data_IF_443119751927
#
_entry.id   IF_443119751927
#
_cell.length_a   1.000
_cell.length_b   1.000
_cell.length_c   1.000
_cell.angle_alpha   90.00
_cell.angle_beta   90.00
_cell.angle_gamma   90.00
#
_symmetry.space_group_name_H-M   'P 1'
#
loop_
_entity.id
_entity.type
_entity.pdbx_description
1 polymer ?
#
# COMPACT_ATOMS: atom_id res chain seq x y z
N UNK A 1 15.35 -26.74 30.61
CA UNK A 1 14.92 -24.99 30.53
C UNK A 1 14.55 -24.91 28.90
N UNK A 2 13.78 -24.67 28.81
CA UNK A 2 12.57 -24.52 27.88
C UNK A 2 11.91 -23.00 28.19
N UNK A 3 11.88 -21.93 27.33
CA UNK A 3 11.47 -20.62 27.21
C UNK A 3 12.42 -19.78 26.46
N UNK A 4 12.08 -20.02 24.70
CA UNK A 4 11.87 -18.73 24.06
C UNK A 4 11.26 -19.43 22.62
N UNK A 5 10.62 -19.90 22.59
CA UNK A 5 9.38 -20.61 21.20
C UNK A 5 8.14 -19.64 21.28
N UNK A 6 7.87 -18.56 21.75
CA UNK A 6 6.72 -17.94 21.83
C UNK A 6 6.65 -16.28 21.07
N UNK A 7 8.02 -16.19 19.75
CA UNK A 7 8.01 -14.79 18.99
C UNK A 7 7.66 -15.69 17.48
N UNK A 8 7.11 -16.39 16.76
CA UNK A 8 7.13 -16.75 16.07
C UNK A 8 5.96 -16.58 16.12
N UNK A 9 4.83 -15.72 16.30
CA UNK A 9 3.39 -15.35 15.96
C UNK A 9 2.80 -14.15 16.20
N UNK A 10 3.92 -13.28 15.74
CA UNK A 10 3.57 -11.65 15.50
C UNK A 10 4.63 -11.67 14.09
N UNK A 11 3.78 -11.69 12.63
CA UNK A 11 4.74 -11.06 11.76
C UNK A 11 5.27 -9.80 12.04
N UNK A 12 5.86 -9.34 11.01
CA UNK A 12 6.21 -8.09 11.13
C UNK A 12 5.54 -7.10 10.53
N UNK A 13 5.91 -5.67 10.64
CA UNK A 13 4.91 -4.89 11.15
C UNK A 13 4.31 -4.35 9.44
N UNK A 14 5.22 -4.63 8.32
CA UNK A 14 4.84 -5.28 6.94
C UNK A 14 3.63 -6.19 6.60
N UNK A 15 3.85 -7.73 7.27
CA UNK A 15 3.28 -8.30 7.10
C UNK A 15 1.76 -8.29 7.77
N UNK A 16 1.72 -7.81 8.83
CA UNK A 16 0.32 -7.25 9.60
C UNK A 16 -0.29 -6.47 8.43
N UNK A 17 -0.11 -5.22 7.46
CA UNK A 17 -0.56 -4.58 7.33
C UNK A 17 -0.49 -4.99 5.76
N UNK A 18 0.16 -6.16 5.20
CA UNK A 18 -0.14 -6.78 3.75
C UNK A 18 -1.25 -8.00 4.24
N UNK A 19 -1.40 -8.51 5.62
CA UNK A 19 -2.73 -9.45 5.59
C UNK A 19 -3.96 -8.37 5.90
N UNK A 20 -4.04 -7.07 6.72
CA UNK A 20 -4.82 -6.74 6.36
C UNK A 20 -5.40 -5.57 4.88
N UNK A 21 -4.49 -5.42 4.14
CA UNK A 21 -4.55 -5.20 2.82
C UNK A 21 -5.10 -6.52 2.06
N UNK A 22 -4.61 -7.54 2.00
CA UNK A 22 -5.61 -8.84 1.72
C UNK A 22 -6.87 -8.77 2.29
N UNK A 23 -6.86 -9.03 3.04
CA UNK A 23 -8.49 -9.16 3.61
C UNK A 23 -9.21 -7.88 3.25
N UNK A 24 -8.62 -6.58 3.07
CA UNK A 24 -9.73 -6.09 2.57
C UNK A 24 -10.25 -5.97 1.14
N UNK A 25 -9.34 -6.47 0.38
CA UNK A 25 -9.41 -6.47 -0.85
C UNK A 25 -9.88 -7.99 -1.35
N UNK A 26 -10.49 -8.97 -0.47
CA UNK A 26 -10.42 -10.21 -0.69
C UNK A 26 -12.06 -10.49 -0.58
N UNK A 27 -12.37 -9.60 0.01
CA UNK A 27 -14.52 -9.26 -0.07
C UNK A 27 -14.61 -8.95 -1.14
N UNK A 28 -15.96 -9.87 -1.49
CA UNK A 28 -16.83 -9.37 -3.00
C UNK A 28 -17.02 -7.78 -2.69
N UNK A 29 -16.57 -7.03 -3.88
CA UNK A 29 -17.17 -5.59 -3.69
C UNK A 29 -16.17 -4.97 -2.57
N UNK A 30 -14.84 -6.02 -2.41
CA UNK A 30 -13.72 -4.99 -1.73
C UNK A 30 -12.90 -3.86 -2.53
N UNK A 31 -12.48 -3.38 -1.72
CA UNK A 31 -11.77 -1.93 -2.45
C UNK A 31 -10.92 -2.24 -3.63
N UNK A 32 -11.65 -1.34 -4.79
CA UNK A 32 -10.99 -0.84 -6.22
C UNK A 32 -11.82 0.39 -6.42
N UNK A 33 -11.11 0.31 -7.95
CA UNK A 33 -10.85 1.74 -8.59
C UNK A 33 -11.76 1.30 -9.73
N UNK A 34 -12.41 2.36 -10.55
CA UNK A 34 -12.97 2.28 -12.03
C UNK A 34 -11.54 2.75 -12.85
N UNK A 35 -10.77 1.90 -13.47
CA UNK A 35 -10.00 2.12 -14.85
C UNK A 35 -9.91 2.95 -15.72
N UNK A 36 -11.86 3.65 -15.76
CA UNK A 36 -11.79 4.95 -16.99
C UNK A 36 -11.26 5.88 -16.03
N UNK A 37 -11.01 6.03 -14.63
CA UNK A 37 -10.43 7.33 -13.95
C UNK A 37 -9.15 7.92 -14.03
N UNK A 38 -8.09 6.18 -14.15
CA UNK A 38 -6.48 6.79 -14.46
C UNK A 38 -6.20 6.40 -16.20
N UNK A 39 -5.37 7.05 -16.71
CA UNK A 39 -4.82 7.58 -18.27
C UNK A 39 -4.64 5.70 -17.73
N UNK A 40 -4.44 5.29 -18.77
CA UNK A 40 -3.47 4.04 -19.47
C UNK A 40 -4.27 2.91 -18.83
N UNK A 41 -5.40 2.82 -18.41
CA UNK A 41 -6.04 1.97 -17.76
C UNK A 41 -7.22 1.55 -18.98
N UNK A 42 -7.68 0.02 -18.16
CA UNK A 42 -8.63 -0.38 -19.10
C UNK A 42 -9.93 0.42 -18.11
N UNK A 43 -11.39 0.42 -19.46
CA UNK A 43 -12.01 1.03 -18.78
C UNK A 43 -13.11 -0.45 -18.00
N UNK A 44 -12.49 -0.31 -17.21
CA UNK A 44 -13.35 -1.76 -16.40
C UNK A 44 -13.22 -1.34 -14.52
N UNK A 45 -13.57 -2.23 -13.85
CA UNK A 45 -12.91 -1.90 -12.15
C UNK A 45 -12.09 -2.91 -12.23
N UNK A 46 -10.88 -2.24 -11.36
CA UNK A 46 -9.80 -3.21 -10.45
C UNK A 46 -9.68 -3.27 -9.13
N UNK A 47 -10.06 -4.41 -8.60
CA UNK A 47 -9.39 -4.70 -7.61
C UNK A 47 -8.16 -4.42 -7.21
N UNK A 48 -7.90 -3.83 -5.71
CA UNK A 48 -6.64 -3.03 -5.53
C UNK A 48 -5.42 -3.77 -5.43
N UNK A 49 -5.54 -5.52 -5.70
CA UNK A 49 -4.60 -6.63 -5.78
C UNK A 49 -3.94 -6.47 -6.79
N UNK A 50 -5.43 -6.62 -8.12
CA UNK A 50 -4.60 -6.33 -9.88
C UNK A 50 -4.06 -5.00 -9.56
N UNK A 51 -4.28 -3.69 -9.10
CA UNK A 51 -4.33 -2.72 -9.51
C UNK A 51 -2.59 -2.42 -9.13
N UNK A 52 -2.00 -3.50 -7.96
CA UNK A 52 -0.91 -3.17 -7.18
C UNK A 52 0.15 -4.23 -8.69
N UNK A 53 -0.31 -4.85 -8.97
CA UNK A 53 0.58 -5.71 -9.99
C UNK A 53 0.65 -4.75 -11.28
N UNK A 54 -0.61 -4.10 -11.78
CA UNK A 54 -0.10 -3.57 -12.87
C UNK A 54 0.65 -2.12 -12.70
N UNK A 55 0.38 -1.65 -11.51
CA UNK A 55 1.83 -0.62 -11.13
C UNK A 55 2.97 -0.93 -10.98
N UNK A 56 3.39 -2.17 -10.79
CA UNK A 56 4.23 -2.61 -10.86
C UNK A 56 5.25 -3.45 -12.23
N UNK A 57 4.08 -3.83 -13.36
CA UNK A 57 4.82 -4.10 -14.69
C UNK A 57 5.68 -2.29 -14.40
N UNK A 58 6.52 -2.86 -15.55
CA UNK A 58 7.30 -1.94 -16.16
C UNK A 58 6.69 -0.85 -17.42
N UNK A 59 5.85 -1.67 -18.02
CA UNK A 59 4.89 -0.95 -19.32
C UNK A 59 3.68 -0.06 -18.24
N UNK A 60 3.73 0.31 -16.81
CA UNK A 60 3.11 1.25 -16.08
C UNK A 60 3.50 2.16 -16.66
N UNK A 61 2.70 3.97 -17.07
CA UNK A 61 3.18 4.80 -17.37
C UNK A 61 3.07 5.47 -16.19
N UNK A 62 4.28 6.64 -16.46
CA UNK A 62 4.36 7.49 -15.30
C UNK A 62 2.95 8.08 -14.73
N UNK A 63 2.45 8.93 -15.81
CA UNK A 63 1.30 9.43 -15.53
C UNK A 63 0.04 8.33 -14.97
N UNK A 64 0.00 7.08 -15.19
CA UNK A 64 -0.69 6.41 -14.50
C UNK A 64 -0.50 6.11 -13.25
N UNK A 65 0.82 6.31 -12.62
CA UNK A 65 0.97 5.51 -11.18
C UNK A 65 0.92 7.13 -10.07
N UNK A 66 1.57 8.11 -11.29
CA UNK A 66 0.86 9.39 -10.21
C UNK A 66 -0.40 9.54 -9.98
N UNK A 67 -1.31 9.72 -11.13
CA UNK A 67 -2.91 9.23 -11.03
C UNK A 67 -3.65 8.47 -9.86
N UNK A 68 -2.73 7.03 -9.96
CA UNK A 68 -3.60 6.43 -8.67
C UNK A 68 -2.62 7.25 -7.71
N UNK A 69 -1.73 7.36 -7.25
CA UNK A 69 -1.04 8.05 -5.97
C UNK A 69 -2.00 8.91 -5.48
N UNK A 70 -2.17 10.32 -6.37
CA UNK A 70 -3.32 11.36 -6.49
C UNK A 70 -4.69 11.34 -5.86
N UNK A 71 -4.91 10.00 -6.42
CA UNK A 71 -5.96 9.34 -5.79
C UNK A 71 -6.08 9.05 -4.56
N UNK A 72 -5.29 7.65 -4.12
CA UNK A 72 -4.94 7.60 -2.62
C UNK A 72 -4.60 8.88 -1.59
N UNK A 73 -4.13 9.51 -2.30
CA UNK A 73 -3.49 10.77 -1.61
C UNK A 73 -5.30 11.61 -1.01
N UNK A 74 -6.02 11.46 -2.49
CA UNK A 74 -7.21 12.32 -2.11
C UNK A 74 -8.04 11.81 -1.00
N UNK A 75 -8.24 10.26 -1.30
CA UNK A 75 -8.93 9.34 -0.56
C UNK A 75 -8.17 8.95 1.30
N UNK A 76 -6.90 9.35 1.84
CA UNK A 76 -6.84 9.23 2.78
C UNK A 76 -7.16 9.22 3.79
N UNK A 77 -8.18 10.18 4.17
CA UNK A 77 -9.14 10.32 5.71
C UNK A 77 -9.70 9.00 5.95
N UNK A 78 -10.04 8.27 4.75
CA UNK A 78 -10.97 7.45 5.28
C UNK A 78 -9.96 5.93 5.73
N UNK A 79 -9.99 4.91 6.71
CA UNK A 79 -9.09 4.31 7.24
C UNK A 79 -8.73 3.00 5.69
N UNK A 80 -9.59 2.89 5.70
CA UNK A 80 -9.36 1.72 4.55
C UNK A 80 -8.69 2.13 3.70
N UNK A 81 -8.81 3.33 2.94
CA UNK A 81 -7.87 3.76 1.89
C UNK A 81 -6.35 3.77 2.63
N UNK A 82 -6.54 4.18 3.77
CA UNK A 82 -4.68 4.84 4.07
C UNK A 82 -3.97 3.14 4.44
N UNK A 83 -5.13 2.24 4.82
CA UNK A 83 -4.49 0.56 4.64
C UNK A 83 -4.05 0.22 3.44
N UNK A 84 -5.01 0.54 2.26
CA UNK A 84 -4.89 0.17 1.03
C UNK A 84 -3.66 0.97 0.20
N UNK A 85 -3.19 2.57 0.43
CA UNK A 85 -2.05 3.22 0.14
C UNK A 85 -0.77 2.46 0.81
N UNK A 86 -1.05 2.29 2.20
CA UNK A 86 0.33 1.19 2.38
C UNK A 86 0.12 -0.04 1.62
N UNK A 87 -0.68 -0.74 1.36
CA UNK A 87 -0.65 -2.04 0.78
C UNK A 87 -0.05 -2.00 -0.72
N UNK A 88 -0.78 -0.65 -1.69
CA UNK A 88 -0.22 -0.46 -2.89
C UNK A 88 1.48 -0.22 -2.60
N UNK A 89 2.02 -0.04 -1.21
CA UNK A 89 3.45 0.49 -1.63
C UNK A 89 4.24 -0.49 -0.78
N UNK A 90 3.73 -1.64 -0.46
CA UNK A 90 4.18 -2.64 0.11
C UNK A 90 5.71 -3.52 -1.18
N UNK A 91 5.41 -3.52 -2.31
CA UNK A 91 6.29 -3.89 -3.07
C UNK A 91 7.58 -2.67 -2.92
N UNK A 92 7.20 -1.68 -2.67
CA UNK A 92 8.45 -0.81 -2.58
C UNK A 92 9.11 -1.27 -1.01
N UNK A 93 8.51 -0.91 -0.04
CA UNK A 93 8.64 -1.07 1.22
C UNK A 93 9.77 -2.48 1.31
N UNK A 94 8.86 -3.26 0.76
CA UNK A 94 9.57 -4.62 1.59
C UNK A 94 11.07 -4.70 0.64
N UNK A 95 11.04 -4.16 -0.71
CA UNK A 95 12.63 -3.54 -1.21
C UNK A 95 12.95 -3.20 -0.47
N UNK A 96 13.19 -1.60 -0.07
CA UNK A 96 13.81 -0.99 0.47
C UNK A 96 14.26 -1.86 2.08
N UNK A 97 13.48 -2.39 2.84
CA UNK A 97 13.84 -3.11 4.29
C UNK A 97 14.88 -3.71 3.58
N UNK A 98 14.83 -4.71 2.67
CA UNK A 98 15.58 -5.74 2.67
C UNK A 98 17.10 -5.15 1.66
N UNK A 99 17.05 -4.29 1.58
CA UNK A 99 18.47 -3.57 0.66
C UNK A 99 19.26 -2.85 2.35
N UNK A 100 18.18 -2.34 3.07
CA UNK A 100 18.99 -2.11 4.51
C UNK A 100 19.21 -3.09 5.42
N UNK A 101 18.76 -4.56 5.27
CA UNK A 101 18.54 -5.39 6.08
C UNK A 101 20.60 -5.76 6.25
N UNK A 102 20.76 -5.87 5.10
CA UNK A 102 22.54 -5.92 5.36
C UNK A 102 23.60 -5.28 6.42
N UNK A 103 23.03 -3.94 7.03
CA UNK A 103 24.10 -3.37 6.81
C UNK A 103 22.87 -3.12 8.57
N UNK A 104 21.73 -2.91 9.07
CA UNK A 104 21.25 -2.98 10.07
C UNK A 104 21.67 -3.82 11.02
N UNK A 105 21.84 -3.48 12.10
CA UNK A 105 22.21 -3.72 13.49
C UNK A 105 21.37 -4.47 14.85
N UNK A 106 20.11 -3.86 14.57
CA UNK A 106 19.04 -4.40 15.24
C UNK A 106 18.30 -5.96 14.70
N UNK A 107 17.00 -5.79 15.19
CA UNK A 107 15.89 -6.99 14.95
C UNK A 107 15.10 -6.71 13.18
N UNK A 108 15.02 -7.95 12.91
CA UNK A 108 14.46 -7.39 11.65
C UNK A 108 13.27 -6.56 11.63
N UNK A 109 12.19 -6.89 12.50
CA UNK A 109 10.96 -6.67 12.87
C UNK A 109 10.66 -5.21 12.87
N UNK A 110 12.30 -4.70 13.85
CA UNK A 110 12.43 -2.88 13.99
C UNK A 110 12.39 -2.52 12.76
N UNK A 111 13.45 -3.06 12.01
CA UNK A 111 13.89 -2.44 10.48
C UNK A 111 12.37 -2.31 9.97
N UNK A 112 11.39 -3.38 9.79
CA UNK A 112 9.94 -3.00 8.99
C UNK A 112 9.67 -2.54 9.43
N UNK A 113 9.23 -2.40 11.02
CA UNK A 113 8.42 -1.08 11.73
C UNK A 113 8.97 0.07 11.14
N UNK A 114 10.45 0.76 11.37
CA UNK A 114 10.71 1.78 11.11
C UNK A 114 10.53 2.23 9.56
N UNK A 115 10.30 1.43 8.75
CA UNK A 115 10.81 1.17 7.46
C UNK A 115 8.67 1.89 6.82
N UNK A 116 8.37 1.30 7.67
CA UNK A 116 6.42 1.24 7.70
C UNK A 116 6.58 2.89 8.27
N UNK A 117 6.62 3.16 9.27
CA UNK A 117 6.44 4.54 10.10
C UNK A 117 6.94 5.44 8.85
N UNK A 118 8.31 5.33 8.74
CA UNK A 118 8.64 6.39 7.89
C UNK A 118 7.68 6.75 6.35
N UNK A 119 7.37 5.70 6.03
CA UNK A 119 5.95 5.84 4.92
C UNK A 119 5.15 6.62 5.34
N UNK A 120 4.58 6.10 6.45
CA UNK A 120 3.07 6.59 6.82
C UNK A 120 3.23 7.97 7.40
N UNK A 121 4.30 8.24 8.00
CA UNK A 121 4.48 9.68 8.45
C UNK A 121 4.79 10.94 7.42
N UNK A 122 5.82 9.89 6.18
CA UNK A 122 5.88 11.50 4.98
C UNK A 122 4.35 11.30 3.90
N UNK A 123 3.46 10.22 4.16
CA UNK A 123 2.71 9.59 3.03
C UNK A 123 1.09 10.66 3.83
N UNK A 124 0.94 10.32 5.40
CA UNK A 124 0.32 11.74 6.38
C UNK A 124 0.47 13.07 5.79
N UNK A 125 1.68 13.61 6.01
CA UNK A 125 2.85 15.46 5.69
C UNK A 125 2.27 14.76 4.08
N UNK A 126 1.48 14.33 3.17
CA UNK A 126 2.26 15.11 1.59
C UNK A 126 0.91 16.12 1.64
N UNK A 127 0.86 17.25 0.20
CA UNK A 127 -0.34 17.68 0.24
C UNK A 127 -1.38 16.84 -0.58
N UNK A 128 -2.63 16.73 -0.23
CA UNK A 128 -4.01 16.00 -1.42
C UNK A 128 -3.79 17.18 -2.50
N UNK A 129 -3.44 16.49 -3.46
CA UNK A 129 -4.02 17.55 -4.55
C UNK A 129 -5.22 18.05 -4.33
N UNK A 130 -5.29 19.17 -5.10
CA UNK A 130 -6.50 20.40 -4.52
C UNK A 130 -7.60 19.64 -5.51
N UNK A 131 -8.49 19.91 -4.30
CA UNK A 131 -10.03 19.04 -4.29
C UNK A 131 -10.51 19.32 -5.43
N UNK A 132 -10.70 17.74 -6.04
CA UNK A 132 -11.70 17.13 -7.47
C UNK A 132 -12.14 16.08 -7.56
N UNK A 133 -12.31 15.48 -6.64
CA UNK A 133 -13.40 14.37 -7.27
C UNK A 133 -14.90 14.53 -6.50
N UNK A 134 -15.97 14.96 -7.09
CA UNK A 134 -17.57 14.41 -6.55
C UNK A 134 -17.60 13.57 -7.77
N UNK A 135 -17.98 12.55 -7.69
CA UNK A 135 -18.72 11.35 -8.62
C UNK A 135 -17.95 10.26 -8.85
N UNK A 136 -18.56 8.66 -8.92
CA UNK A 136 -19.60 8.29 -8.25
C UNK A 136 -19.58 7.27 -7.59
N UNK A 137 -20.58 7.10 -6.62
CA UNK A 137 -21.02 6.23 -5.84
C UNK A 137 -22.48 5.79 -6.52
N UNK A 138 -22.74 4.85 -7.71
CA UNK A 138 -23.79 4.49 -7.91
C UNK A 138 -23.42 3.12 -8.86
#
# INVERSE_FOLDING_TARGET
MAVHDFEDTTGSALDLVETSFLSLTESPGGLGVNGADFPGLADRWFGLRELRVEMTRPQASWATRNAVWVFLLAARDVDAWKVAAVGMAMPALRHIAATLAPVYRGEAADLDAEVLTGFIDVYAGLPAGTRGIPGRLA
#
